data_IF_204400974331
#
_entry.id   IF_204400974331
#
_cell.length_a   1.000
_cell.length_b   1.000
_cell.length_c   1.000
_cell.angle_alpha   90.00
_cell.angle_beta   90.00
_cell.angle_gamma   90.00
#
_symmetry.space_group_name_H-M   'P 1'
#
loop_
_entity.id
_entity.type
_entity.pdbx_description
1 polymer ?
#
# COMPACT_ATOMS: atom_id res chain seq x y z
N UNK A 1 13.62 60.64 -18.59
CA UNK A 1 13.49 61.92 -17.76
C UNK A 1 12.01 62.58 -18.27
N UNK A 2 11.37 63.07 -17.27
CA UNK A 2 11.34 63.16 -15.76
C UNK A 2 9.75 62.70 -15.38
N UNK A 3 9.80 62.10 -14.02
CA UNK A 3 9.84 62.80 -12.70
C UNK A 3 8.72 63.29 -11.58
N UNK A 4 8.54 62.74 -10.63
CA UNK A 4 7.58 63.59 -10.04
C UNK A 4 6.93 62.54 -8.79
N UNK A 5 8.29 62.86 -7.52
CA UNK A 5 7.80 62.24 -6.08
C UNK A 5 6.75 63.87 -5.67
N UNK A 6 5.94 62.85 -4.70
CA UNK A 6 6.25 63.58 -3.13
C UNK A 6 4.34 63.44 -2.74
N UNK A 7 4.77 62.11 -1.45
CA UNK A 7 4.18 62.90 0.10
C UNK A 7 2.85 62.77 0.19
N UNK A 8 2.31 62.54 1.29
CA UNK A 8 2.58 61.97 2.74
C UNK A 8 1.51 61.31 3.00
N UNK A 9 1.11 60.78 4.39
CA UNK A 9 0.95 60.75 5.73
C UNK A 9 1.70 59.68 6.82
N UNK A 10 1.87 60.28 7.19
CA UNK A 10 2.84 59.61 8.67
C UNK A 10 1.36 59.83 10.09
N UNK A 11 1.30 58.73 10.42
CA UNK A 11 0.39 58.81 12.12
C UNK A 11 1.04 57.67 12.80
N UNK A 12 1.20 58.50 14.34
CA UNK A 12 2.16 57.66 14.89
C UNK A 12 1.39 56.61 15.99
N UNK A 13 1.90 55.51 16.17
CA UNK A 13 1.18 54.77 17.29
C UNK A 13 2.24 54.62 17.95
N UNK A 14 2.75 54.81 18.84
CA UNK A 14 3.50 54.36 20.39
C UNK A 14 4.08 52.81 20.43
N UNK A 15 5.34 53.22 20.56
CA UNK A 15 6.17 51.98 21.31
C UNK A 15 5.96 51.89 23.19
N UNK A 16 5.60 50.70 23.42
CA UNK A 16 5.98 50.18 24.78
C UNK A 16 6.90 48.91 24.61
N UNK A 17 7.69 48.77 25.83
CA UNK A 17 8.46 47.54 26.05
C UNK A 17 7.58 46.18 26.55
N UNK A 18 8.12 45.44 26.07
CA UNK A 18 7.73 43.70 25.95
C UNK A 18 8.64 43.38 27.95
N UNK A 19 7.62 43.30 28.94
CA UNK A 19 8.16 42.68 29.94
C UNK A 19 7.82 40.95 29.85
N UNK A 20 8.75 40.40 30.62
CA UNK A 20 8.38 38.76 30.70
C UNK A 20 7.55 38.51 31.80
N UNK A 21 6.73 37.27 31.64
CA UNK A 21 5.63 36.97 32.03
C UNK A 21 6.14 35.98 33.44
N UNK A 22 6.15 36.84 34.82
CA UNK A 22 6.19 36.28 36.17
C UNK A 22 5.52 35.24 36.31
N UNK A 23 6.56 34.28 36.91
CA UNK A 23 6.05 32.68 37.40
C UNK A 23 5.28 33.42 38.42
N UNK A 24 3.59 33.00 38.59
CA UNK A 24 2.89 32.41 39.19
C UNK A 24 3.11 31.92 40.23
N UNK A 25 3.68 31.38 41.44
CA UNK A 25 3.76 31.13 42.66
C UNK A 25 2.12 30.93 43.12
N UNK A 26 1.33 29.90 43.46
CA UNK A 26 0.37 30.08 44.06
C UNK A 26 0.20 28.92 44.87
N UNK A 27 0.34 29.01 46.20
CA UNK A 27 0.46 27.56 46.84
C UNK A 27 -0.84 27.44 47.71
N UNK A 28 -0.89 26.25 48.66
CA UNK A 28 -1.91 25.99 49.17
C UNK A 28 -2.50 24.09 48.60
N UNK A 29 -2.76 23.19 49.40
CA UNK A 29 -3.07 23.20 50.62
C UNK A 29 -2.09 21.37 50.79
N UNK A 30 -1.40 21.15 52.43
CA UNK A 30 -1.48 19.82 52.91
C UNK A 30 -2.40 19.40 53.20
N UNK A 31 -3.26 18.08 53.37
CA UNK A 31 -3.77 17.05 53.95
C UNK A 31 -2.81 15.53 54.16
N UNK A 32 -2.13 15.58 55.39
CA UNK A 32 -1.32 14.48 55.49
C UNK A 32 -1.26 12.76 55.77
N UNK A 33 -0.85 12.13 55.35
CA UNK A 33 -0.27 11.16 55.89
C UNK A 33 0.69 10.63 56.36
N UNK A 34 0.85 10.75 57.73
CA UNK A 34 2.03 10.75 58.75
C UNK A 34 2.66 9.09 58.31
N UNK A 35 3.33 8.97 58.01
CA UNK A 35 4.46 7.82 58.16
C UNK A 35 5.96 7.95 58.17
N UNK A 36 6.82 7.27 59.21
CA UNK A 36 8.10 7.61 59.56
C UNK A 36 9.25 7.77 58.76
N UNK A 37 10.29 8.53 59.16
CA UNK A 37 11.53 8.28 58.90
C UNK A 37 12.27 7.18 58.67
N UNK A 38 12.50 6.69 57.50
CA UNK A 38 13.30 4.96 57.51
C UNK A 38 14.02 5.85 56.45
N UNK A 39 15.58 5.93 56.76
CA UNK A 39 16.72 5.08 56.09
C UNK A 39 17.01 5.94 55.12
N UNK A 40 18.11 6.79 54.78
CA UNK A 40 19.01 7.13 53.59
C UNK A 40 19.02 5.77 52.90
N UNK A 41 18.24 5.03 51.44
CA UNK A 41 19.00 4.17 50.63
C UNK A 41 18.08 4.01 49.31
N UNK A 42 17.12 4.89 49.57
CA UNK A 42 16.49 4.53 48.43
C UNK A 42 16.74 4.88 47.13
N UNK A 43 17.11 4.17 45.64
CA UNK A 43 17.52 4.91 44.69
C UNK A 43 16.26 5.20 44.28
N UNK A 44 15.99 6.83 43.80
CA UNK A 44 15.27 7.58 43.83
C UNK A 44 15.89 7.59 42.20
N UNK A 45 14.93 6.67 41.09
CA UNK A 45 15.47 7.04 39.79
C UNK A 45 15.10 8.19 39.33
N UNK A 46 16.11 8.43 38.09
CA UNK A 46 16.78 9.49 37.85
C UNK A 46 15.34 9.93 37.25
N UNK A 47 14.98 11.75 37.71
CA UNK A 47 14.23 12.18 36.39
C UNK A 47 13.98 11.58 35.39
N UNK A 48 13.08 11.64 35.02
CA UNK A 48 12.46 11.06 33.20
C UNK A 48 13.05 12.24 32.53
N UNK A 49 14.24 11.97 31.85
CA UNK A 49 14.82 13.06 30.48
C UNK A 49 13.42 12.95 29.82
N UNK A 50 13.28 14.20 29.27
CA UNK A 50 11.86 14.48 28.00
C UNK A 50 12.59 13.28 26.70
N UNK A 51 11.71 12.40 26.36
CA UNK A 51 12.44 11.82 25.10
C UNK A 51 12.95 12.71 24.06
N UNK A 52 13.94 12.21 23.72
CA UNK A 52 14.47 12.89 22.17
C UNK A 52 13.42 12.41 21.06
N UNK A 53 12.63 13.05 20.38
CA UNK A 53 12.30 12.70 19.13
C UNK A 53 13.19 12.16 18.09
N UNK A 54 13.15 10.80 17.85
CA UNK A 54 13.89 10.43 16.40
C UNK A 54 14.14 11.44 15.59
N UNK A 55 15.82 11.44 15.24
CA UNK A 55 16.21 12.14 14.04
C UNK A 55 15.77 11.37 12.71
N UNK A 56 15.30 11.86 11.88
CA UNK A 56 15.21 11.47 10.53
C UNK A 56 15.74 11.55 8.93
N UNK A 57 16.66 11.13 8.57
CA UNK A 57 17.26 11.12 7.63
C UNK A 57 15.95 12.17 6.17
N UNK A 58 16.50 13.34 5.47
CA UNK A 58 15.00 13.72 4.24
C UNK A 58 15.57 12.88 3.05
N UNK A 59 13.99 12.35 3.24
CA UNK A 59 13.89 10.57 1.76
C UNK A 59 14.49 11.52 0.25
N UNK A 60 15.17 10.79 -0.24
CA UNK A 60 15.60 11.17 -1.49
C UNK A 60 14.17 11.36 -2.47
N UNK A 61 14.48 12.28 -3.01
CA UNK A 61 12.98 11.81 -4.57
C UNK A 61 13.57 11.01 -5.27
N UNK A 62 12.93 9.60 -5.27
CA UNK A 62 12.87 8.63 -6.05
C UNK A 62 12.09 8.75 -6.66
N UNK A 63 12.41 8.54 -8.32
CA UNK A 63 11.62 8.62 -9.73
C UNK A 63 10.05 7.58 -9.75
N UNK A 64 8.97 8.64 -9.42
CA UNK A 64 7.87 7.83 -9.28
C UNK A 64 6.85 7.56 -10.66
N UNK A 65 7.20 6.52 -11.34
CA UNK A 65 5.85 6.44 -12.43
C UNK A 65 4.59 7.37 -12.68
N UNK A 66 4.18 7.85 -13.41
CA UNK A 66 3.06 8.57 -13.65
C UNK A 66 1.96 7.30 -13.37
N UNK A 67 1.12 7.61 -12.88
CA UNK A 67 -0.30 7.23 -12.97
C UNK A 67 -0.74 6.62 -13.52
N UNK A 68 -1.09 7.41 -14.97
CA UNK A 68 -1.42 7.34 -16.34
C UNK A 68 -0.58 5.88 -16.84
N UNK A 69 0.65 5.95 -16.81
CA UNK A 69 1.77 4.88 -17.64
C UNK A 69 1.92 3.76 -16.77
N UNK A 70 1.44 3.79 -15.59
CA UNK A 70 1.25 2.78 -14.70
C UNK A 70 0.04 1.49 -14.91
N UNK A 71 -1.15 2.27 -15.20
CA UNK A 71 -2.21 2.09 -15.30
C UNK A 71 -2.53 1.54 -16.70
N UNK A 72 -1.82 2.23 -17.87
CA UNK A 72 -1.80 1.71 -19.12
C UNK A 72 -1.09 0.30 -19.21
N UNK A 73 0.45 0.70 -18.12
CA UNK A 73 1.31 -0.74 -18.88
C UNK A 73 0.33 -1.75 -18.23
N UNK A 74 -0.07 -1.98 -16.95
CA UNK A 74 -1.06 -2.86 -16.37
C UNK A 74 -2.21 -3.08 -17.10
N UNK A 75 -3.23 -2.36 -17.81
CA UNK A 75 -4.00 -2.56 -18.73
C UNK A 75 -3.35 -3.32 -19.82
N UNK A 76 -2.35 -3.14 -20.57
CA UNK A 76 -1.48 -3.84 -21.56
C UNK A 76 -1.37 -4.94 -21.04
N UNK A 77 -0.36 -4.97 -20.17
CA UNK A 77 -0.39 -6.78 -19.62
C UNK A 77 -1.58 -7.81 -18.93
N UNK A 78 -2.39 -6.55 -18.70
CA UNK A 78 -3.60 -7.67 -18.56
C UNK A 78 -4.40 -8.42 -19.92
N UNK A 79 -4.97 -7.51 -20.71
CA UNK A 79 -4.89 -8.11 -22.13
C UNK A 79 -3.96 -8.60 -22.79
N UNK A 80 -2.97 -8.45 -22.96
CA UNK A 80 -1.90 -9.45 -23.62
C UNK A 80 -1.74 -10.44 -22.93
N UNK A 81 -1.72 -11.24 -21.67
CA UNK A 81 -1.84 -12.17 -20.51
C UNK A 81 -3.29 -12.92 -20.92
N UNK A 82 -4.23 -12.59 -21.21
CA UNK A 82 -5.40 -12.53 -21.44
C UNK A 82 -5.28 -13.22 -23.10
N UNK A 83 -5.05 -12.32 -24.07
CA UNK A 83 -4.66 -12.79 -25.17
C UNK A 83 -3.76 -14.13 -25.24
N UNK A 84 -2.53 -14.26 -24.60
CA UNK A 84 -1.91 -15.45 -24.72
C UNK A 84 -2.53 -16.83 -24.03
N UNK A 85 -3.65 -16.65 -22.65
CA UNK A 85 -4.27 -17.67 -22.33
C UNK A 85 -5.22 -18.08 -23.32
N UNK A 86 -6.12 -17.32 -24.21
CA UNK A 86 -6.94 -17.59 -25.36
C UNK A 86 -5.68 -18.19 -26.24
N UNK A 87 -4.70 -18.21 -26.11
CA UNK A 87 -3.57 -18.93 -27.24
C UNK A 87 -3.38 -19.98 -26.46
N UNK A 88 -3.17 -20.46 -25.40
CA UNK A 88 -3.00 -21.56 -24.91
C UNK A 88 -4.37 -23.03 -25.18
N UNK A 89 -5.14 -21.85 -24.77
CA UNK A 89 -6.34 -23.16 -25.08
C UNK A 89 -6.85 -23.48 -26.81
N UNK A 90 -6.62 -22.25 -27.38
CA UNK A 90 -7.15 -22.23 -28.72
C UNK A 90 -6.48 -22.14 -30.00
N UNK A 91 -5.52 -22.90 -29.56
CA UNK A 91 -3.68 -22.90 -30.45
C UNK A 91 -4.24 -23.69 -31.54
N UNK A 92 -3.98 -23.19 -33.11
CA UNK A 92 -4.12 -24.16 -34.45
C UNK A 92 -2.43 -23.96 -34.65
N UNK A 93 -2.43 -25.49 -35.83
CA UNK A 93 -1.40 -25.70 -36.24
C UNK A 93 -1.30 -24.91 -37.67
N UNK A 94 -0.84 -24.08 -37.82
CA UNK A 94 -1.11 -22.90 -38.92
C UNK A 94 -0.25 -23.09 -39.98
N UNK A 95 0.93 -23.60 -39.12
CA UNK A 95 2.33 -23.55 -40.02
C UNK A 95 2.71 -24.86 -40.53
N UNK A 96 1.74 -26.01 -40.81
CA UNK A 96 2.01 -27.20 -41.12
C UNK A 96 1.74 -27.76 -42.68
N UNK A 97 2.63 -27.89 -43.74
CA UNK A 97 2.30 -28.22 -45.10
C UNK A 97 1.09 -28.54 -45.20
N UNK A 98 -0.26 -28.43 -45.75
CA UNK A 98 -1.44 -28.81 -46.27
C UNK A 98 -2.61 -28.31 -44.73
N UNK A 99 -2.40 -27.36 -43.57
CA UNK A 99 -3.12 -27.08 -42.82
C UNK A 99 -4.83 -26.68 -43.14
N UNK A 100 -5.53 -26.90 -42.99
CA UNK A 100 -6.99 -26.34 -43.57
C UNK A 100 -6.81 -24.77 -42.92
N UNK A 101 -6.37 -24.62 -41.92
CA UNK A 101 -6.43 -23.53 -41.01
C UNK A 101 -5.40 -22.52 -41.13
N UNK A 102 -5.68 -21.12 -41.34
CA UNK A 102 -5.18 -20.21 -42.20
C UNK A 102 -4.20 -19.18 -40.98
N UNK A 103 -5.25 -19.38 -39.89
CA UNK A 103 -5.02 -18.54 -38.73
C UNK A 103 -4.42 -19.41 -37.49
N UNK A 104 -3.40 -18.78 -36.27
CA UNK A 104 -3.16 -19.17 -35.35
C UNK A 104 -3.44 -19.34 -34.27
N UNK A 105 -5.20 -19.43 -34.39
CA UNK A 105 -6.24 -19.35 -33.57
C UNK A 105 -7.41 -19.59 -33.94
N UNK A 106 -7.62 -20.62 -33.58
CA UNK A 106 -9.68 -21.11 -34.22
C UNK A 106 -10.81 -20.10 -33.49
N UNK A 107 -10.52 -18.76 -33.97
CA UNK A 107 -11.30 -17.70 -33.45
C UNK A 107 -13.01 -17.94 -33.29
N UNK A 108 -13.25 -19.03 -33.82
CA UNK A 108 -14.56 -19.17 -34.23
C UNK A 108 -15.10 -19.80 -32.90
N UNK A 109 -14.10 -20.79 -31.88
CA UNK A 109 -14.53 -21.33 -30.97
C UNK A 109 -14.53 -20.46 -29.43
N UNK A 110 -14.30 -19.05 -30.04
CA UNK A 110 -14.23 -17.97 -29.30
C UNK A 110 -15.44 -17.37 -28.67
N UNK A 111 -15.96 -17.42 -27.52
CA UNK A 111 -17.54 -16.49 -27.41
C UNK A 111 -17.02 -14.75 -27.62
N UNK A 112 -17.16 -14.09 -28.58
CA UNK A 112 -17.05 -12.78 -28.79
C UNK A 112 -17.34 -12.02 -27.71
N UNK A 113 -18.87 -12.44 -27.11
CA UNK A 113 -19.50 -11.45 -26.10
C UNK A 113 -18.56 -11.69 -24.64
N UNK A 114 -18.35 -13.12 -24.30
CA UNK A 114 -17.56 -12.92 -23.18
C UNK A 114 -15.93 -12.32 -23.70
N UNK A 115 -15.11 -12.36 -24.22
CA UNK A 115 -13.70 -11.19 -24.90
C UNK A 115 -14.33 -9.92 -24.49
N UNK A 116 -15.55 -9.20 -24.78
CA UNK A 116 -15.96 -8.06 -24.44
C UNK A 116 -16.02 -8.31 -23.03
N UNK A 117 -17.09 -9.19 -22.63
CA UNK A 117 -16.65 -9.01 -21.10
C UNK A 117 -15.42 -8.80 -20.16
N UNK A 118 -14.49 -9.41 -20.56
CA UNK A 118 -12.90 -9.39 -19.85
C UNK A 118 -12.41 -8.21 -20.26
N UNK A 119 -11.75 -7.92 -21.52
CA UNK A 119 -11.68 -6.45 -21.84
C UNK A 119 -12.28 -5.47 -21.06
N UNK A 120 -13.73 -5.02 -21.03
CA UNK A 120 -14.55 -4.09 -20.32
C UNK A 120 -14.56 -4.06 -18.84
N UNK A 121 -13.90 -5.59 -18.37
CA UNK A 121 -14.00 -5.66 -16.83
C UNK A 121 -12.27 -4.92 -16.49
N UNK A 122 -10.77 -5.64 -17.38
CA UNK A 122 -9.51 -5.26 -17.08
C UNK A 122 -8.97 -3.89 -17.56
N UNK A 123 -10.30 -3.51 -18.69
CA UNK A 123 -9.62 -1.99 -18.91
C UNK A 123 -10.27 -0.79 -18.59
N UNK A 124 -11.26 -1.08 -17.18
CA UNK A 124 -12.14 -0.08 -16.70
C UNK A 124 -10.81 1.02 -15.48
N UNK A 125 -10.04 0.79 -15.52
CA UNK A 125 -9.35 1.77 -14.37
C UNK A 125 -9.07 2.72 -15.49
N UNK A 126 -8.36 1.95 -16.61
CA UNK A 126 -7.58 2.76 -17.70
C UNK A 126 -8.26 3.80 -18.18
N UNK A 127 -9.62 3.51 -18.61
CA UNK A 127 -10.81 4.21 -19.01
C UNK A 127 -10.92 5.09 -18.40
N UNK A 128 -11.39 4.97 -17.30
CA UNK A 128 -11.55 5.97 -16.42
C UNK A 128 -10.52 7.20 -16.16
N UNK A 129 -9.05 6.82 -16.26
CA UNK A 129 -7.68 7.52 -15.95
C UNK A 129 -7.83 8.53 -16.89
N UNK A 130 -8.31 7.93 -18.47
CA UNK A 130 -8.06 8.56 -19.79
C UNK A 130 -9.21 9.66 -19.90
N UNK A 131 -9.77 9.09 -19.39
CA UNK A 131 -11.55 10.12 -19.01
C UNK A 131 -10.83 11.43 -18.05
N UNK A 132 -10.65 10.98 -16.59
CA UNK A 132 -10.25 12.19 -15.59
C UNK A 132 -8.79 13.06 -16.54
N UNK A 133 -8.10 12.20 -17.29
CA UNK A 133 -6.65 13.36 -18.12
C UNK A 133 -7.54 14.03 -19.25
N UNK A 134 -8.33 13.89 -20.12
CA UNK A 134 -9.50 14.89 -20.86
C UNK A 134 -9.90 15.57 -20.04
N UNK A 135 -10.85 15.29 -18.89
CA UNK A 135 -11.69 16.43 -17.93
C UNK A 135 -11.03 17.56 -17.73
N UNK A 136 -9.58 17.12 -17.24
CA UNK A 136 -8.78 18.05 -16.94
C UNK A 136 -7.60 19.11 -17.48
N UNK A 137 -7.97 18.50 -18.62
CA UNK A 137 -7.52 19.81 -20.02
C UNK A 137 -9.15 20.41 -20.23
N UNK A 138 -10.05 20.42 -19.94
CA UNK A 138 -11.16 20.86 -20.53
C UNK A 138 -11.50 22.04 -19.52
N UNK A 139 -11.44 21.42 -17.73
CA UNK A 139 -12.19 22.18 -16.37
C UNK A 139 -11.08 22.60 -15.44
N UNK A 140 -11.58 24.21 -15.45
CA UNK A 140 -10.85 24.83 -13.94
C UNK A 140 -11.38 24.26 -12.64
N UNK A 141 -9.84 24.19 -11.94
CA UNK A 141 -10.10 23.78 -10.64
C UNK A 141 -11.48 23.71 -10.01
N UNK A 142 -11.83 24.62 -9.31
CA UNK A 142 -13.40 25.14 -8.45
C UNK A 142 -14.28 23.97 -7.99
N UNK A 143 -14.37 23.14 -9.22
CA UNK A 143 -15.78 22.32 -9.34
C UNK A 143 -15.04 20.62 -9.94
N UNK A 144 -13.97 20.23 -9.60
CA UNK A 144 -13.26 18.89 -10.42
C UNK A 144 -13.15 17.93 -9.11
N UNK A 145 -13.67 17.82 -8.26
CA UNK A 145 -14.34 16.86 -7.77
C UNK A 145 -15.37 16.47 -8.00
N UNK A 146 -16.47 17.70 -8.05
CA UNK A 146 -17.56 17.04 -8.12
C UNK A 146 -17.98 16.29 -10.00
N UNK A 147 -17.16 17.03 -10.72
CA UNK A 147 -17.38 15.97 -11.88
C UNK A 147 -16.78 15.20 -12.05
N UNK A 148 -15.87 14.15 -11.39
CA UNK A 148 -15.37 13.47 -11.40
C UNK A 148 -16.17 12.54 -10.52
N UNK A 149 -17.20 12.86 -9.62
CA UNK A 149 -17.73 11.85 -8.87
C UNK A 149 -18.79 11.72 -10.06
N UNK A 150 -19.52 12.60 -10.80
CA UNK A 150 -20.95 12.51 -11.64
C UNK A 150 -20.18 11.73 -12.93
N UNK A 151 -18.66 11.50 -13.72
CA UNK A 151 -18.11 11.03 -14.53
C UNK A 151 -18.04 9.38 -14.00
N UNK A 152 -17.60 9.24 -12.58
CA UNK A 152 -17.42 8.15 -12.43
C UNK A 152 -18.73 7.44 -12.38
N UNK A 153 -19.95 7.73 -11.71
CA UNK A 153 -21.18 7.86 -11.74
C UNK A 153 -21.71 7.29 -13.52
N UNK A 154 -21.63 7.66 -14.40
CA UNK A 154 -22.03 7.67 -15.53
C UNK A 154 -21.31 6.50 -15.72
N UNK A 155 -19.67 6.24 -16.11
CA UNK A 155 -19.03 5.03 -16.55
C UNK A 155 -19.21 4.14 -15.71
N UNK A 156 -20.12 3.91 -15.01
CA UNK A 156 -20.11 2.64 -13.68
C UNK A 156 -21.37 2.37 -14.80
N UNK A 157 -22.19 3.21 -14.71
CA UNK A 157 -23.34 2.89 -15.54
C UNK A 157 -23.48 2.25 -16.74
N UNK A 158 -22.88 3.22 -17.60
CA UNK A 158 -22.67 2.51 -18.77
C UNK A 158 -21.86 1.16 -19.07
N UNK A 159 -20.72 0.99 -17.85
CA UNK A 159 -19.97 -0.17 -17.88
C UNK A 159 -20.83 -1.81 -17.32
N UNK A 160 -21.54 -1.25 -15.90
CA UNK A 160 -23.15 -2.20 -15.80
C UNK A 160 -23.72 -2.70 -16.80
N UNK A 161 -24.13 -1.48 -17.56
CA UNK A 161 -25.38 -1.79 -19.03
C UNK A 161 -24.26 -2.94 -19.94
N UNK A 162 -23.77 -2.52 -20.67
CA UNK A 162 -22.63 -3.94 -21.25
C UNK A 162 -22.39 -5.01 -20.73
N UNK A 163 -21.81 -5.15 -19.33
CA UNK A 163 -21.55 -6.15 -18.96
C UNK A 163 -22.86 -7.33 -18.91
N UNK A 164 -23.82 -6.49 -18.34
CA UNK A 164 -25.15 -7.03 -18.38
C UNK A 164 -25.94 -7.60 -19.55
N UNK A 165 -25.61 -6.74 -20.57
CA UNK A 165 -25.95 -7.07 -21.86
C UNK A 165 -25.20 -8.58 -22.53
N UNK A 166 -24.12 -8.36 -22.23
CA UNK A 166 -23.14 -9.27 -22.43
C UNK A 166 -23.43 -10.35 -21.47
N UNK A 167 -23.31 -10.65 -20.22
CA UNK A 167 -24.19 -11.90 -19.64
C UNK A 167 -25.37 -11.94 -20.38
N UNK A 168 -26.27 -11.39 -20.77
CA UNK A 168 -27.55 -11.60 -21.34
C UNK A 168 -27.70 -12.72 -22.57
N UNK A 169 -26.50 -12.29 -23.40
CA UNK A 169 -26.36 -12.89 -24.62
C UNK A 169 -25.53 -14.45 -24.36
N UNK A 170 -24.26 -14.52 -22.91
CA UNK A 170 -23.90 -16.12 -22.59
C UNK A 170 -24.79 -16.74 -21.94
N UNK A 171 -25.73 -16.10 -21.75
CA UNK A 171 -26.77 -16.88 -20.44
C UNK A 171 -27.76 -17.57 -22.07
N UNK A 172 -27.79 -16.98 -23.20
CA UNK A 172 -27.98 -17.67 -24.72
C UNK A 172 -27.53 -18.95 -24.90
N UNK A 173 -26.49 -18.83 -24.94
CA UNK A 173 -25.25 -19.94 -25.67
C UNK A 173 -24.82 -21.02 -24.68
N UNK A 174 -25.07 -20.55 -23.17
CA UNK A 174 -24.20 -21.69 -22.19
C UNK A 174 -25.10 -21.73 -21.04
N UNK A 175 -24.65 -22.62 -20.31
CA UNK A 175 -25.46 -23.31 -19.15
C UNK A 175 -25.06 -22.49 -18.05
N UNK A 176 -25.92 -21.88 -17.23
CA UNK A 176 -26.47 -21.44 -16.16
C UNK A 176 -24.68 -21.74 -15.17
N UNK A 177 -24.55 -22.55 -15.10
CA UNK A 177 -23.09 -22.79 -14.36
C UNK A 177 -22.12 -21.52 -14.46
N UNK A 178 -22.21 -21.55 -15.92
CA UNK A 178 -21.08 -20.38 -16.08
C UNK A 178 -21.07 -18.92 -16.17
N UNK A 179 -22.50 -18.44 -15.62
CA UNK A 179 -23.02 -17.43 -15.14
C UNK A 179 -22.35 -16.97 -13.79
N UNK A 180 -22.62 -17.94 -12.99
CA UNK A 180 -22.14 -17.70 -11.50
C UNK A 180 -20.35 -17.21 -11.37
N UNK A 181 -19.65 -18.34 -12.34
CA UNK A 181 -18.29 -17.98 -12.31
C UNK A 181 -18.12 -16.21 -12.66
N UNK A 182 -19.12 -15.66 -13.44
CA UNK A 182 -18.93 -14.43 -14.11
C UNK A 182 -18.99 -13.28 -13.19
N UNK A 183 -19.96 -13.72 -12.16
CA UNK A 183 -20.42 -12.65 -11.23
C UNK A 183 -19.71 -12.65 -9.91
N UNK A 184 -18.70 -14.02 -9.67
CA UNK A 184 -18.40 -14.46 -8.73
C UNK A 184 -17.12 -12.91 -7.44
N UNK A 185 -16.18 -12.33 -8.63
CA UNK A 185 -15.54 -11.17 -8.31
C UNK A 185 -16.62 -10.27 -7.86
N UNK A 186 -17.82 -10.07 -8.28
CA UNK A 186 -18.59 -8.94 -8.07
C UNK A 186 -18.87 -9.17 -6.24
N UNK A 187 -19.45 -10.33 -6.36
CA UNK A 187 -19.84 -10.50 -4.85
C UNK A 187 -18.80 -10.26 -3.86
N UNK A 188 -17.54 -10.89 -4.08
CA UNK A 188 -16.00 -10.22 -3.23
C UNK A 188 -16.35 -8.82 -3.29
N UNK A 189 -16.37 -8.01 -4.59
CA UNK A 189 -16.36 -6.73 -4.12
C UNK A 189 -17.69 -6.17 -3.60
N UNK A 190 -18.54 -6.54 -3.39
CA UNK A 190 -19.51 -6.37 -2.55
C UNK A 190 -19.36 -6.74 -1.26
N UNK A 191 -18.79 -7.73 -0.76
CA UNK A 191 -18.00 -8.02 0.69
C UNK A 191 -16.69 -7.37 1.13
N UNK A 192 -15.98 -6.98 0.62
CA UNK A 192 -14.84 -6.39 0.28
C UNK A 192 -15.43 -4.59 0.63
N UNK A 193 -15.82 -4.18 -0.46
CA UNK A 193 -15.80 -2.50 0.00
C UNK A 193 -17.40 -2.28 -0.16
N UNK A 194 -18.52 -2.84 0.14
CA UNK A 194 -19.87 -2.28 0.15
C UNK A 194 -20.06 -1.61 -0.89
N UNK A 195 -21.11 -0.93 -0.52
CA UNK A 195 -21.41 -0.29 -2.00
C UNK A 195 -20.65 1.24 -2.83
N UNK A 196 -19.37 1.15 -1.90
CA UNK A 196 -18.92 2.07 -2.77
C UNK A 196 -17.79 2.21 -4.26
N UNK A 197 -18.13 2.94 -4.71
CA UNK A 197 -17.57 2.68 -6.41
C UNK A 197 -16.20 3.21 -6.59
N UNK A 198 -15.64 3.98 -5.44
CA UNK A 198 -14.76 4.84 -6.00
C UNK A 198 -13.26 3.82 -5.97
N UNK A 199 -13.45 2.31 -5.37
CA UNK A 199 -12.25 1.44 -5.28
C UNK A 199 -12.40 0.46 -6.39
N UNK A 200 -13.54 0.75 -7.43
CA UNK A 200 -14.00 0.04 -8.47
C UNK A 200 -12.96 0.89 -9.93
N UNK A 201 -12.58 2.23 -9.38
CA UNK A 201 -11.68 2.53 -10.75
C UNK A 201 -10.84 3.45 -10.09
N UNK A 202 -10.77 3.84 -9.15
CA UNK A 202 -9.74 4.59 -8.65
C UNK A 202 -8.36 3.40 -7.59
N UNK A 203 -7.41 3.46 -8.04
CA UNK A 203 -6.30 2.90 -7.47
C UNK A 203 -6.36 4.33 -5.92
N UNK A 204 -6.25 3.70 -4.42
CA UNK A 204 -6.17 4.74 -3.07
C UNK A 204 -4.61 5.40 -3.60
N UNK A 205 -5.07 6.62 -4.23
CA UNK A 205 -3.84 7.30 -4.05
C UNK A 205 -4.29 8.82 -3.18
N UNK A 206 -3.83 9.31 -2.66
CA UNK A 206 -4.20 10.30 -1.68
C UNK A 206 -4.58 11.70 -2.47
N UNK A 207 -5.22 12.32 -2.73
CA UNK A 207 -5.89 13.76 -2.58
C UNK A 207 -6.68 14.00 -1.58
N UNK A 208 -7.03 15.04 -0.58
CA UNK A 208 -5.80 16.50 -1.03
C UNK A 208 -4.82 16.81 -0.51
N UNK A 209 -4.05 15.83 0.70
CA UNK A 209 -2.84 15.98 0.87
C UNK A 209 -2.27 15.05 1.47
N UNK A 210 -1.33 14.33 1.21
CA UNK A 210 -0.81 13.13 1.28
C UNK A 210 -0.23 13.43 2.69
N UNK A 211 -0.30 12.04 3.26
CA UNK A 211 -0.06 11.25 4.87
C UNK A 211 1.26 12.28 5.40
N UNK A 212 1.25 12.83 5.14
CA UNK A 212 2.49 13.88 6.23
C UNK A 212 2.73 13.27 7.51
N UNK A 213 3.77 12.48 7.51
CA UNK A 213 4.02 12.42 8.92
C UNK A 213 4.70 13.67 9.71
N UNK A 214 4.05 14.19 10.42
CA UNK A 214 3.73 15.29 11.64
C UNK A 214 4.61 14.63 12.95
N UNK A 215 5.88 15.04 12.61
CA UNK A 215 6.49 14.75 13.98
C UNK A 215 6.08 15.67 15.05
N UNK A 216 5.23 15.02 15.96
CA UNK A 216 4.38 15.50 17.07
C UNK A 216 5.10 15.23 18.02
N UNK A 217 5.08 15.89 18.96
CA UNK A 217 5.69 15.51 20.59
C UNK A 217 4.63 15.17 21.42
N UNK A 218 3.18 15.25 20.80
CA UNK A 218 2.18 14.87 21.83
C UNK A 218 1.89 13.26 21.45
N UNK A 219 1.95 12.47 22.19
CA UNK A 219 1.33 10.93 22.25
C UNK A 219 0.41 10.36 22.21
N UNK A 220 -0.66 11.35 22.32
CA UNK A 220 -1.76 11.46 21.83
C UNK A 220 -2.43 11.32 20.28
N UNK A 221 -1.45 12.11 19.52
CA UNK A 221 -1.50 12.36 17.99
C UNK A 221 -0.42 11.65 17.24
N UNK A 222 0.63 11.39 18.00
CA UNK A 222 1.25 9.73 17.57
C UNK A 222 0.35 8.70 17.41
N UNK A 223 -0.19 8.27 18.17
CA UNK A 223 -1.26 7.26 18.37
C UNK A 223 -2.21 7.25 17.26
N UNK A 224 -3.08 8.23 17.09
CA UNK A 224 -4.20 8.81 16.46
C UNK A 224 -3.50 8.61 14.90
N UNK A 225 -2.17 9.37 14.93
CA UNK A 225 -2.05 8.94 13.29
C UNK A 225 -1.63 7.55 12.89
N UNK A 226 -0.78 7.01 13.46
CA UNK A 226 -0.61 5.33 13.83
C UNK A 226 -1.86 4.59 13.33
N UNK A 227 -2.97 4.90 14.09
CA UNK A 227 -4.11 4.06 13.65
C UNK A 227 -4.34 4.63 12.35
N UNK A 228 -4.67 6.00 12.36
CA UNK A 228 -5.26 6.42 10.99
C UNK A 228 -3.67 5.66 9.82
N UNK A 229 -2.81 5.57 9.52
CA UNK A 229 -1.81 4.64 9.15
C UNK A 229 -2.04 3.27 8.45
N UNK A 230 -2.66 2.55 9.95
CA UNK A 230 -2.90 1.47 9.30
C UNK A 230 -4.04 1.13 9.09
N UNK A 231 -5.09 1.74 9.35
CA UNK A 231 -6.19 1.86 8.19
C UNK A 231 -6.14 2.14 6.94
N UNK A 232 -5.47 2.90 6.94
CA UNK A 232 -4.83 3.28 5.37
C UNK A 232 -4.22 2.10 4.63
N UNK A 233 -2.99 1.27 5.18
CA UNK A 233 -2.56 0.53 4.92
C UNK A 233 -3.53 -0.71 4.45
N UNK A 234 -3.94 -1.66 5.57
CA UNK A 234 -5.21 -2.29 5.41
C UNK A 234 -5.90 -1.97 4.14
N UNK A 235 -6.73 -0.77 3.87
CA UNK A 235 -7.83 -0.42 2.40
C UNK A 235 -6.53 -0.68 1.31
N UNK A 236 -5.10 -0.04 1.10
CA UNK A 236 -4.91 -0.49 0.29
C UNK A 236 -4.24 -1.90 -0.07
N UNK A 237 -3.88 -2.45 0.75
CA UNK A 237 -3.50 -3.97 0.85
C UNK A 237 -4.58 -4.93 0.02
N UNK A 238 -5.62 -4.74 0.63
CA UNK A 238 -7.21 -5.38 0.29
C UNK A 238 -6.94 -4.69 -1.14
N UNK A 239 -7.65 -3.36 -1.65
CA UNK A 239 -7.13 -3.16 -3.51
C UNK A 239 -5.97 -3.63 -4.01
N UNK A 240 -4.96 -3.71 -3.33
CA UNK A 240 -3.82 -4.61 -4.31
C UNK A 240 -4.21 -6.14 -4.35
N UNK A 241 -4.69 -6.57 -3.25
CA UNK A 241 -5.14 -8.25 -3.49
C UNK A 241 -6.61 -8.88 -4.32
N UNK A 242 -7.35 -7.51 -4.24
CA UNK A 242 -8.60 -7.88 -4.81
C UNK A 242 -8.47 -7.63 -6.48
N UNK A 243 -7.71 -6.30 -6.84
CA UNK A 243 -6.98 -6.20 -8.20
C UNK A 243 -6.66 -7.34 -8.68
N UNK A 244 -5.37 -7.71 -8.15
CA UNK A 244 -3.94 -8.92 -8.17
C UNK A 244 -5.48 -10.59 -8.82
N UNK A 245 -6.05 -10.63 -8.04
CA UNK A 245 -7.17 -12.05 -8.33
C UNK A 245 -8.20 -11.41 -9.30
N UNK A 246 -8.54 -10.53 -9.23
CA UNK A 246 -10.22 -9.95 -10.51
C UNK A 246 -8.80 -10.16 -12.00
N UNK A 247 -7.73 -9.83 -12.05
CA UNK A 247 -6.64 -9.67 -13.44
C UNK A 247 -6.63 -11.04 -13.26
N UNK A 248 -6.18 -12.29 -12.69
CA UNK A 248 -6.10 -13.16 -12.91
C UNK A 248 -7.39 -14.41 -12.96
N UNK A 249 -8.17 -13.77 -11.94
CA UNK A 249 -9.69 -14.48 -12.51
C UNK A 249 -9.96 -14.55 -14.26
N UNK A 250 -10.09 -12.75 -14.65
CA UNK A 250 -10.20 -12.82 -15.75
C UNK A 250 -9.54 -12.78 -17.12
N UNK A 251 -8.54 -12.66 -16.92
CA UNK A 251 -7.33 -12.87 -17.65
C UNK A 251 -7.17 -14.37 -17.97
N UNK A 252 -7.22 -15.09 -16.89
CA UNK A 252 -6.40 -16.58 -17.37
C UNK A 252 -8.02 -17.39 -16.75
N UNK A 253 -8.38 -17.17 -15.60
CA UNK A 253 -9.14 -18.33 -15.22
C UNK A 253 -10.99 -18.54 -16.15
N UNK A 254 -11.33 -17.62 -16.42
CA UNK A 254 -12.57 -17.38 -16.78
C UNK A 254 -12.36 -18.34 -18.02
N UNK A 255 -10.86 -17.67 -19.18
CA UNK A 255 -11.43 -18.47 -20.39
C UNK A 255 -11.29 -19.69 -20.41
N UNK A 256 -10.01 -20.56 -18.87
CA UNK A 256 -10.39 -21.84 -19.15
C UNK A 256 -11.66 -22.75 -18.74
N UNK A 257 -12.85 -21.55 -17.96
CA UNK A 257 -14.33 -21.84 -17.41
C UNK A 257 -15.06 -22.00 -18.83
N UNK A 258 -14.90 -21.32 -19.48
CA UNK A 258 -15.25 -21.34 -20.89
C UNK A 258 -14.85 -22.04 -21.91
N UNK A 259 -14.02 -22.92 -22.12
CA UNK A 259 -13.28 -23.81 -23.13
C UNK A 259 -14.91 -24.62 -23.25
N UNK A 260 -14.48 -25.24 -24.36
CA UNK A 260 -15.33 -26.04 -25.21
C UNK A 260 -14.84 -27.56 -24.40
N UNK A 261 -15.80 -28.56 -24.11
CA UNK A 261 -15.59 -29.93 -23.34
C UNK A 261 -14.55 -30.44 -24.39
N UNK A 262 -14.99 -30.44 -25.66
CA UNK A 262 -13.93 -31.17 -26.58
C UNK A 262 -12.39 -30.85 -26.92
N UNK A 263 -12.44 -29.71 -26.43
CA UNK A 263 -11.23 -29.04 -26.26
C UNK A 263 -10.46 -29.40 -25.57
N UNK A 264 -8.61 -30.69 -26.26
CA UNK A 264 -7.75 -31.09 -25.68
C UNK A 264 -6.74 -29.85 -25.35
N UNK A 265 -6.33 -29.38 -24.34
CA UNK A 265 -5.36 -28.48 -23.65
C UNK A 265 -4.68 -29.12 -22.11
N UNK A 266 -3.25 -28.57 -22.26
CA UNK A 266 -2.47 -28.29 -21.42
C UNK A 266 -2.76 -27.89 -19.96
N UNK A 267 -3.72 -28.32 -19.23
CA UNK A 267 -4.62 -27.74 -18.25
C UNK A 267 -3.54 -27.51 -16.78
N UNK A 268 -1.98 -28.07 -17.16
CA UNK A 268 -1.09 -28.02 -15.94
C UNK A 268 -0.47 -26.24 -16.48
N UNK A 269 -0.25 -26.28 -17.65
CA UNK A 269 0.22 -24.61 -17.82
C UNK A 269 -1.04 -23.79 -18.31
N UNK A 270 -2.27 -24.07 -18.02
CA UNK A 270 -2.55 -23.10 -18.47
C UNK A 270 -3.23 -22.53 -16.91
N UNK A 271 -2.95 -23.31 -16.03
CA UNK A 271 -3.33 -23.07 -14.31
C UNK A 271 -1.48 -22.06 -13.91
N UNK A 272 -0.88 -22.53 -14.29
CA UNK A 272 0.31 -21.78 -14.44
C UNK A 272 0.25 -20.72 -14.88
N UNK A 273 0.20 -20.33 -15.77
CA UNK A 273 0.16 -19.02 -16.76
C UNK A 273 -0.91 -18.39 -15.76
N UNK A 274 -2.32 -18.37 -14.81
CA UNK A 274 -3.14 -18.08 -14.08
C UNK A 274 -2.26 -17.27 -13.03
N UNK A 275 -1.53 -18.58 -12.15
CA UNK A 275 -0.41 -18.09 -11.19
C UNK A 275 0.89 -17.13 -11.45
N UNK A 276 1.19 -17.25 -12.62
CA UNK A 276 2.01 -15.63 -13.18
C UNK A 276 1.49 -14.36 -13.28
N UNK A 277 0.11 -14.45 -13.83
CA UNK A 277 -0.64 -12.86 -13.74
C UNK A 277 -0.57 -13.16 -12.50
N UNK A 278 -0.62 -13.33 -11.61
CA UNK A 278 -1.39 -13.20 -10.13
C UNK A 278 -0.43 -12.83 -9.37
N UNK A 279 1.02 -13.39 -9.28
CA UNK A 279 2.43 -13.07 -8.54
C UNK A 279 2.71 -11.62 -9.33
N UNK A 280 2.72 -11.81 -11.06
CA UNK A 280 3.16 -10.55 -11.33
C UNK A 280 2.14 -9.00 -11.20
N UNK A 281 1.08 -9.54 -11.06
CA UNK A 281 -0.06 -8.34 -10.94
C UNK A 281 0.28 -8.19 -9.24
N UNK A 282 0.36 -8.83 -7.84
CA UNK A 282 0.37 -8.39 -7.09
C UNK A 282 1.63 -7.77 -6.63
N UNK A 283 2.70 -8.00 -7.05
CA UNK A 283 3.65 -7.67 -7.01
C UNK A 283 4.00 -5.92 -7.89
N UNK A 284 3.83 -5.90 -8.81
CA UNK A 284 3.56 -4.58 -9.56
C UNK A 284 2.25 -3.63 -9.05
N UNK A 285 1.56 -3.86 -8.74
CA UNK A 285 0.59 -3.03 -7.95
C UNK A 285 1.25 -2.80 -6.34
N UNK A 286 1.40 -3.97 -6.10
CA UNK A 286 1.79 -3.41 -4.47
C UNK A 286 3.47 -2.63 -4.57
N UNK A 287 4.10 -2.16 -5.59
CA UNK A 287 5.89 -1.33 -5.50
C UNK A 287 4.95 -0.45 -5.70
N UNK A 288 3.95 0.08 -6.43
CA UNK A 288 2.84 0.95 -7.79
C UNK A 288 2.42 2.06 -6.12
N UNK A 289 1.39 0.90 -5.25
CA UNK A 289 0.38 1.29 -4.49
C UNK A 289 1.33 1.82 -3.10
N UNK A 290 1.76 0.61 -2.53
CA UNK A 290 3.33 0.91 -1.69
C UNK A 290 4.53 1.29 -1.93
N UNK A 291 4.11 2.87 -2.85
CA UNK A 291 5.43 3.72 -3.02
C UNK A 291 6.70 3.64 -1.72
N UNK A 292 7.81 3.34 -2.29
CA UNK A 292 8.85 3.56 -1.37
C UNK A 292 8.76 5.18 -0.14
N UNK A 293 8.24 5.87 -0.51
CA UNK A 293 7.77 7.23 0.18
C UNK A 293 6.51 7.13 0.96
N UNK A 294 5.67 6.22 0.77
CA UNK A 294 4.97 5.52 1.90
C UNK A 294 5.25 4.59 3.35
N UNK A 295 6.14 3.83 2.53
CA UNK A 295 7.05 2.68 3.58
C UNK A 295 7.78 3.60 4.29
N UNK A 296 8.02 5.02 3.57
CA UNK A 296 8.92 5.42 4.68
C UNK A 296 8.28 6.34 6.08
N UNK A 297 7.38 6.84 5.56
CA UNK A 297 6.23 8.00 6.23
C UNK A 297 5.64 6.74 7.33
N UNK A 298 5.50 5.39 7.28
CA UNK A 298 5.10 4.29 8.23
C UNK A 298 6.16 3.88 9.09
N UNK A 299 7.40 4.17 8.41
CA UNK A 299 8.60 3.73 9.24
C UNK A 299 8.60 4.72 9.62
N UNK A 300 8.85 5.87 10.05
CA UNK A 300 8.91 7.05 10.58
C UNK A 300 7.50 7.22 11.45
N UNK A 301 6.99 7.53 11.56
CA UNK A 301 5.60 6.92 12.49
C UNK A 301 5.91 5.68 13.36
N UNK A 302 5.90 4.79 13.06
CA UNK A 302 6.69 3.43 13.84
C UNK A 302 7.78 3.69 15.00
N UNK A 303 8.60 4.41 14.14
CA UNK A 303 10.24 4.86 15.38
C UNK A 303 9.46 5.70 16.01
N UNK A 304 8.87 6.71 16.17
CA UNK A 304 8.11 7.60 17.12
C UNK A 304 7.13 6.87 17.91
N UNK A 305 6.21 5.44 17.40
CA UNK A 305 4.95 4.76 18.36
C UNK A 305 6.02 4.23 19.28
N UNK A 306 7.82 3.76 19.31
CA UNK A 306 7.95 2.73 20.10
C UNK A 306 7.18 1.08 20.27
N UNK A 307 7.61 0.50 21.08
CA UNK A 307 6.93 -0.56 21.40
C UNK A 307 7.12 -0.46 22.75
N UNK A 308 6.65 -1.39 23.65
CA UNK A 308 6.74 -2.04 25.28
C UNK A 308 7.19 -3.78 25.38
N UNK A 309 8.16 -4.24 25.95
CA UNK A 309 8.14 -5.39 26.35
C UNK A 309 7.94 -5.61 27.98
N UNK A 310 6.87 -6.58 27.90
CA UNK A 310 6.69 -7.37 28.83
C UNK A 310 7.26 -7.91 29.72
N UNK A 311 7.53 -7.24 31.08
CA UNK A 311 8.59 -8.01 32.15
C UNK A 311 7.36 -8.99 33.08
N UNK A 312 7.70 -9.96 33.21
CA UNK A 312 7.74 -11.23 34.26
C UNK A 312 7.94 -10.40 35.86
N UNK A 313 6.79 -10.49 36.54
CA UNK A 313 6.78 -9.86 37.60
C UNK A 313 7.46 -10.89 38.68
N UNK A 314 7.69 -12.19 38.42
CA UNK A 314 8.55 -13.13 39.38
C UNK A 314 10.24 -13.42 39.64
N UNK A 315 10.98 -12.10 38.93
CA UNK A 315 11.83 -12.72 39.33
C UNK A 315 12.84 -11.19 39.88
N UNK A 316 11.96 -9.83 39.41
CA UNK A 316 12.23 -8.43 39.87
C UNK A 316 11.88 -8.06 40.70
N UNK A 317 11.68 -7.44 41.74
CA UNK A 317 10.54 -6.82 42.70
C UNK A 317 11.76 -5.51 42.48
N UNK A 318 11.30 -4.56 41.34
CA UNK A 318 11.62 -3.49 40.78
C UNK A 318 10.29 -2.40 41.73
N UNK A 319 10.58 -1.79 42.84
CA UNK A 319 9.01 -0.83 42.28
C UNK A 319 9.40 0.44 41.71
N UNK A 320 8.45 0.12 40.96
CA UNK A 320 8.12 0.97 39.45
C UNK A 320 7.15 1.62 40.33
N UNK A 321 7.27 2.71 40.72
CA UNK A 321 6.36 4.42 40.79
C UNK A 321 5.61 5.02 39.98
N UNK A 322 6.01 4.48 38.59
CA UNK A 322 5.42 5.37 37.40
C UNK A 322 4.30 4.50 36.68
N UNK A 323 3.01 4.88 36.78
CA UNK A 323 1.87 4.70 36.24
C UNK A 323 1.92 4.62 35.09
N UNK A 324 1.56 3.73 33.90
CA UNK A 324 1.14 4.90 32.48
C UNK A 324 0.13 5.88 32.80
N UNK A 325 0.56 6.70 31.76
CA UNK A 325 -0.63 8.23 31.50
C UNK A 325 -0.01 8.06 29.56
N UNK A 326 -1.42 8.49 29.32
CA UNK A 326 -1.99 8.62 28.14
C UNK A 326 -1.02 9.50 27.64
N UNK A 327 -0.79 10.98 27.85
CA UNK A 327 -0.46 12.05 27.47
C UNK A 327 1.50 12.11 27.41
N UNK A 328 2.14 11.24 28.04
CA UNK A 328 3.24 11.20 28.22
C UNK A 328 4.11 10.70 27.46
N UNK A 329 5.05 11.08 27.11
CA UNK A 329 6.04 9.93 26.01
C UNK A 329 7.27 9.31 26.88
N UNK A 330 7.10 8.31 26.69
CA UNK A 330 7.93 7.50 27.65
C UNK A 330 9.44 7.29 27.00
N UNK A 331 10.93 7.51 27.25
CA UNK A 331 12.25 7.73 27.23
C UNK A 331 12.30 5.98 27.12
N UNK A 332 13.73 5.93 26.62
CA UNK A 332 14.01 4.28 26.00
C UNK A 332 14.61 3.66 27.79
N UNK A 333 14.09 2.91 27.98
CA UNK A 333 14.38 1.85 29.41
C UNK A 333 13.62 2.24 30.26
N UNK A 334 12.45 2.97 29.76
CA UNK A 334 11.14 3.46 31.41
C UNK A 334 10.78 2.07 31.48
N UNK A 335 10.65 2.22 32.66
CA UNK A 335 9.53 1.02 33.38
C UNK A 335 8.64 1.66 34.07
N UNK A 336 7.08 1.03 33.23
CA UNK A 336 5.73 1.53 33.57
C UNK A 336 4.65 0.38 34.08
N UNK A 337 4.10 0.69 35.24
CA UNK A 337 3.11 0.19 35.43
C UNK A 337 1.71 0.46 34.99
N UNK A 338 1.28 -0.71 33.87
CA UNK A 338 0.29 -0.94 33.43
C UNK A 338 -1.06 -2.14 33.53
N UNK A 339 -1.80 -2.23 34.24
CA UNK A 339 -2.54 -3.21 34.49
C UNK A 339 -2.07 -4.41 36.05
N UNK A 340 -2.03 -5.54 35.98
CA UNK A 340 -0.88 -6.31 36.74
C UNK A 340 0.44 -6.52 36.34
N UNK A 341 0.78 -5.97 34.88
CA UNK A 341 2.65 -6.28 34.47
C UNK A 341 2.86 -5.03 34.66
N UNK A 342 4.10 -4.90 34.62
CA UNK A 342 5.47 -4.31 34.43
C UNK A 342 5.91 -4.23 32.67
N UNK A 343 5.49 -3.27 32.19
CA UNK A 343 6.34 -2.94 30.84
C UNK A 343 7.45 -2.31 30.92
N UNK A 344 8.20 -2.01 29.91
CA UNK A 344 9.87 -1.86 29.47
C UNK A 344 9.88 -1.23 28.34
N UNK A 345 10.19 0.28 28.27
CA UNK A 345 9.78 0.70 26.60
C UNK A 345 11.40 0.25 26.21
N UNK A 346 11.56 0.21 24.75
CA UNK A 346 12.45 -0.53 23.96
C UNK A 346 12.23 0.60 22.41
N UNK A 347 11.26 1.70 22.53
CA UNK A 347 11.56 2.58 21.67
C UNK A 347 13.00 3.92 22.33
N UNK A 348 13.07 4.53 21.21
CA UNK A 348 14.08 5.82 21.16
C UNK A 348 12.83 7.09 22.55
N UNK A 349 11.73 6.82 22.02
CA UNK A 349 10.36 7.24 22.33
C UNK A 349 9.35 6.52 22.10
N UNK A 350 8.28 6.62 23.50
CA UNK A 350 7.47 5.34 23.22
C UNK A 350 5.94 6.03 24.02
N UNK A 351 5.25 5.96 23.01
CA UNK A 351 3.72 6.51 23.18
C UNK A 351 2.99 5.89 22.69
N UNK A 352 3.12 3.98 22.45
CA UNK A 352 1.93 3.20 22.47
C UNK A 352 1.33 2.69 23.40
N UNK A 353 0.38 2.30 23.77
CA UNK A 353 -0.50 2.10 24.84
C UNK A 353 0.30 0.44 24.73
N UNK A 354 0.64 -0.13 26.20
CA UNK A 354 1.19 -1.17 26.94
C UNK A 354 0.17 -2.51 26.96
N UNK A 355 0.62 -3.39 26.11
CA UNK A 355 -0.51 -4.69 26.00
C UNK A 355 -1.53 -4.81 24.05
N UNK A 356 -1.50 -3.55 23.28
CA UNK A 356 -2.24 -3.20 22.43
C UNK A 356 -1.12 -3.89 21.14
N UNK A 357 -1.62 -5.15 21.08
CA UNK A 357 -1.29 -5.87 19.63
C UNK A 357 -1.87 -4.99 18.46
N UNK A 358 -2.38 -4.34 17.98
CA UNK A 358 -2.14 -3.53 16.51
C UNK A 358 -1.26 -2.93 16.66
N UNK A 359 -0.75 -2.27 17.67
CA UNK A 359 0.51 -1.09 17.49
C UNK A 359 1.70 -1.05 18.09
N UNK A 360 1.91 -2.84 18.05
CA UNK A 360 2.83 -3.90 18.45
C UNK A 360 3.60 -4.11 17.20
N UNK A 361 2.60 -4.89 16.59
CA UNK A 361 2.36 -5.82 15.15
C UNK A 361 2.53 -4.15 14.55
N UNK A 362 2.02 -3.19 13.82
CA UNK A 362 2.46 -2.03 13.07
C UNK A 362 4.17 -1.92 13.52
N UNK A 363 4.50 -1.45 14.75
CA UNK A 363 6.01 -1.46 15.10
C UNK A 363 7.06 -2.41 14.82
N UNK A 364 6.18 -3.69 15.15
CA UNK A 364 7.63 -4.96 14.26
C UNK A 364 7.54 -4.73 12.95
N UNK A 365 6.39 -4.88 12.20
CA UNK A 365 6.53 -4.65 10.48
C UNK A 365 7.19 -3.60 9.74
N UNK A 366 7.17 -2.40 9.89
CA UNK A 366 7.32 -0.90 9.79
C UNK A 366 9.07 -0.62 10.37
N UNK A 367 9.35 -0.91 11.34
CA UNK A 367 10.69 -0.91 12.10
C UNK A 367 11.31 -0.74 11.02
N UNK A 368 11.45 -1.95 10.19
CA UNK A 368 12.10 -1.99 9.32
C UNK A 368 12.11 -2.53 7.79
N UNK A 369 11.32 -0.83 7.04
CA UNK A 369 10.79 -1.64 5.62
C UNK A 369 11.39 -2.28 4.79
N UNK A 370 12.57 -2.16 4.69
CA UNK A 370 13.80 -3.52 3.97
C UNK A 370 13.31 -4.30 3.86
N UNK A 371 12.64 -4.85 4.84
CA UNK A 371 12.33 -6.04 5.27
C UNK A 371 11.52 -7.02 4.11
N UNK A 372 10.08 -6.10 4.14
CA UNK A 372 9.05 -6.06 2.83
C UNK A 372 9.59 -6.12 1.75
N UNK A 373 10.19 -5.29 1.47
CA UNK A 373 10.89 -4.94 0.06
C UNK A 373 12.18 -6.00 -0.56
N UNK A 374 12.38 -6.69 0.65
CA UNK A 374 13.65 -7.97 0.14
C UNK A 374 12.90 -8.94 -0.20
N UNK A 375 11.12 -8.96 0.60
CA UNK A 375 10.58 -10.35 0.23
C UNK A 375 9.99 -10.36 -1.16
N UNK A 376 9.54 -9.22 -1.08
CA UNK A 376 8.59 -8.97 -2.65
C UNK A 376 9.83 -9.32 -3.61
N UNK A 377 10.87 -8.71 -3.36
CA UNK A 377 12.23 -8.92 -4.31
C UNK A 377 12.84 -10.43 -4.44
N UNK A 378 12.79 -11.24 -3.58
CA UNK A 378 12.76 -12.61 -3.21
C UNK A 378 12.12 -13.29 -4.11
N UNK A 379 10.54 -13.03 -4.18
CA UNK A 379 9.41 -13.46 -4.45
C UNK A 379 9.66 -13.32 -6.01
N UNK A 380 9.79 -12.29 -6.85
CA UNK A 380 9.76 -11.89 -8.03
C UNK A 380 11.29 -12.90 -8.72
N UNK A 381 12.07 -12.46 -7.69
CA UNK A 381 13.51 -13.17 -8.09
C UNK A 381 13.39 -14.84 -8.57
N UNK A 382 12.60 -15.63 -7.53
CA UNK A 382 11.95 -17.15 -7.79
C UNK A 382 11.29 -17.25 -9.04
N UNK A 383 10.65 -16.05 -8.96
CA UNK A 383 9.22 -16.44 -10.07
C UNK A 383 10.08 -16.10 -11.19
N UNK A 384 11.26 -15.54 -11.99
CA UNK A 384 11.83 -14.88 -13.24
C UNK A 384 13.20 -15.82 -13.40
N UNK A 385 13.32 -16.77 -12.13
CA UNK A 385 14.12 -17.57 -12.47
C UNK A 385 13.37 -19.20 -12.82
N UNK A 386 11.92 -19.30 -12.34
CA UNK A 386 11.42 -20.50 -12.31
C UNK A 386 10.72 -20.53 -14.16
N UNK A 387 10.30 -19.48 -14.48
CA UNK A 387 9.95 -18.58 -15.77
C UNK A 387 11.05 -18.78 -16.91
N UNK A 388 12.43 -18.54 -16.52
CA UNK A 388 13.50 -19.01 -17.51
C UNK A 388 14.04 -20.27 -17.64
N UNK A 389 13.79 -21.27 -16.84
CA UNK A 389 13.72 -22.93 -16.65
C UNK A 389 13.03 -23.40 -17.09
N UNK A 390 11.68 -22.06 -17.15
CA UNK A 390 10.88 -23.36 -18.08
C UNK A 390 11.07 -23.43 -19.30
N UNK A 391 10.90 -21.43 -19.85
CA UNK A 391 11.39 -21.13 -20.99
C UNK A 391 12.86 -22.20 -21.80
N UNK A 392 14.02 -22.46 -21.37
CA UNK A 392 14.46 -23.41 -21.85
C UNK A 392 14.20 -24.79 -22.19
N UNK A 393 13.22 -25.20 -21.01
CA UNK A 393 12.93 -26.44 -21.57
C UNK A 393 11.80 -26.23 -22.21
N UNK A 394 11.03 -25.42 -22.56
CA UNK A 394 9.80 -25.35 -23.39
C UNK A 394 9.95 -25.45 -25.28
N UNK A 395 9.63 -26.23 -25.46
CA UNK A 395 9.87 -26.30 -27.21
C UNK A 395 8.70 -26.14 -28.17
N UNK A 396 7.77 -25.49 -27.06
CA UNK A 396 6.70 -24.91 -28.42
C UNK A 396 6.28 -24.11 -28.35
N UNK A 397 5.95 -23.58 -29.69
CA UNK A 397 5.80 -21.92 -29.82
C UNK A 397 5.67 -21.20 -28.95
N UNK A 398 3.95 -21.41 -28.68
CA UNK A 398 3.29 -20.68 -27.97
C UNK A 398 3.44 -20.75 -26.39
N UNK A 399 3.87 -21.67 -26.04
CA UNK A 399 4.56 -21.50 -24.35
C UNK A 399 5.94 -20.51 -24.42
N UNK A 400 6.81 -20.70 -25.06
CA UNK A 400 8.14 -19.72 -25.65
C UNK A 400 7.53 -18.10 -25.58
N UNK A 401 6.27 -18.10 -26.36
CA UNK A 401 6.02 -16.46 -27.00
C UNK A 401 5.12 -15.87 -25.21
N UNK A 402 4.59 -16.60 -24.53
CA UNK A 402 3.79 -16.35 -23.41
C UNK A 402 4.90 -15.91 -22.14
N UNK A 403 5.74 -17.01 -22.10
CA UNK A 403 6.61 -16.92 -21.25
C UNK A 403 7.76 -15.68 -21.65
N UNK A 404 8.28 -15.82 -22.49
CA UNK A 404 8.66 -14.60 -22.98
C UNK A 404 8.25 -13.22 -22.51
N UNK A 405 6.88 -12.75 -23.41
CA UNK A 405 6.07 -11.87 -22.90
C UNK A 405 5.99 -11.47 -21.35
N UNK A 406 5.92 -12.58 -20.42
CA UNK A 406 5.69 -12.34 -19.01
C UNK A 406 7.00 -12.53 -18.36
N UNK A 407 8.10 -12.74 -19.03
CA UNK A 407 9.61 -12.12 -18.50
C UNK A 407 9.73 -10.74 -18.63
N UNK A 408 9.88 -10.07 -20.19
CA UNK A 408 9.71 -9.06 -20.35
C UNK A 408 9.05 -7.96 -19.24
N UNK A 409 8.14 -7.92 -19.38
CA UNK A 409 7.04 -7.70 -18.47
C UNK A 409 7.85 -7.85 -16.88
N UNK A 410 8.27 -8.67 -15.85
CA UNK A 410 8.77 -9.24 -15.07
C UNK A 410 9.85 -8.22 -15.22
N UNK A 411 10.75 -7.92 -16.05
CA UNK A 411 12.25 -7.78 -15.90
C UNK A 411 12.32 -5.95 -15.60
N UNK A 412 10.90 -5.55 -16.27
CA UNK A 412 10.42 -3.81 -15.57
C UNK A 412 10.50 -4.00 -14.25
N UNK A 413 9.63 -4.73 -13.72
CA UNK A 413 8.97 -4.56 -12.07
C UNK A 413 10.18 -5.15 -11.20
N UNK A 414 11.30 -5.90 -11.85
CA UNK A 414 12.14 -6.28 -11.15
C UNK A 414 13.42 -5.75 -11.03
N UNK A 415 13.66 -4.86 -12.00
CA UNK A 415 14.42 -3.50 -12.48
C UNK A 415 14.43 -2.47 -11.15
N UNK A 416 12.88 -2.18 -11.18
CA UNK A 416 12.54 -1.07 -10.25
C UNK A 416 12.03 -1.63 -8.69
N UNK A 417 12.00 -3.17 -8.53
CA UNK A 417 11.89 -3.40 -7.38
C UNK A 417 13.31 -3.44 -6.69
N UNK A 418 14.37 -4.00 -7.61
CA UNK A 418 15.97 -3.57 -7.23
C UNK A 418 16.09 -2.77 -6.83
N UNK A 419 15.75 -1.67 -7.64
CA UNK A 419 16.54 0.03 -7.41
C UNK A 419 15.79 0.65 -6.20
N UNK A 420 15.16 0.53 -5.81
CA UNK A 420 13.71 0.60 -4.56
C UNK A 420 14.56 0.37 -3.52
N UNK A 421 15.03 -1.10 -3.62
CA UNK A 421 15.20 -2.03 -2.28
C UNK A 421 16.86 -1.24 -2.43
N UNK A 422 17.66 -0.95 -3.08
CA UNK A 422 18.93 -0.56 -2.67
C UNK A 422 18.64 0.63 -2.27
N UNK A 423 17.76 1.50 -2.96
CA UNK A 423 18.65 2.72 -2.18
C UNK A 423 17.49 2.98 -0.48
N UNK A 424 16.20 1.78 -0.66
CA UNK A 424 15.84 1.28 1.08
C UNK A 424 17.03 0.84 1.98
N UNK A 425 17.78 0.32 1.62
CA UNK A 425 18.85 -0.25 2.28
C UNK A 425 19.93 0.24 2.32
N UNK A 426 20.43 1.18 1.92
CA UNK A 426 21.51 2.03 1.63
C UNK A 426 21.09 3.11 3.25
N UNK A 427 19.50 3.40 2.89
CA UNK A 427 19.25 5.10 3.56
C UNK A 427 19.25 4.41 5.21
N UNK A 428 18.43 3.22 5.18
CA UNK A 428 17.87 3.16 6.85
C UNK A 428 19.47 1.90 7.27
N UNK A 429 20.09 1.84 6.31
CA UNK A 429 21.34 1.51 7.30
C UNK A 429 22.13 2.89 7.94
N UNK A 430 22.73 3.99 7.04
CA UNK A 430 23.10 4.96 7.44
C UNK A 430 22.25 5.72 9.00
N UNK A 431 21.34 5.18 8.98
CA UNK A 431 20.07 5.97 9.56
C UNK A 431 19.96 5.32 11.32
N UNK A 432 20.40 3.64 10.70
CA UNK A 432 20.59 2.73 12.01
C UNK A 432 21.97 3.16 12.79
N UNK A 433 22.80 3.25 11.96
CA UNK A 433 24.39 3.24 12.40
C UNK A 433 24.43 5.11 13.21
N UNK A 434 23.29 6.14 12.78
CA UNK A 434 23.54 7.37 13.21
C UNK A 434 22.77 6.85 14.53
N UNK A 435 21.92 6.79 14.61
CA UNK A 435 21.02 5.87 16.03
C UNK A 435 22.18 5.17 17.29
N UNK A 436 22.87 4.20 16.63
CA UNK A 436 24.23 3.63 17.33
C UNK A 436 25.11 4.57 17.74
N UNK A 437 25.63 5.74 16.83
CA UNK A 437 26.36 6.40 17.21
C UNK A 437 25.69 7.90 18.80
N UNK A 438 24.49 8.09 18.40
CA UNK A 438 23.92 8.89 19.42
C UNK A 438 23.92 7.75 20.56
N UNK A 439 23.39 6.48 20.80
CA UNK A 439 22.92 6.14 21.74
C UNK A 439 24.25 5.80 22.79
N UNK A 440 25.23 5.63 21.80
CA UNK A 440 26.81 4.83 22.37
C UNK A 440 27.72 6.52 23.26
N UNK A 441 26.90 7.63 23.21
CA UNK A 441 27.36 9.30 23.48
C UNK A 441 26.40 9.33 24.29
N UNK A 442 25.33 9.22 24.67
CA UNK A 442 24.76 8.97 25.99
C UNK A 442 24.83 7.65 27.34
#
# INVERSE_FOLDING_TARGET
>A
MPGATRRLNRNNVRSTPISPPVISTFANELCGQRYAPLGASVPTLPALEPPAAPKHFPFPNTPMDNDFFFEAFMCFFAICTTALQFLHLYRSVWWLPNSYTRLAMNFYLIDPNLVVFIIVTLSRRFIYMSGCMILNKIIIDQRQEYIYSYFRFFLFSIMCMILTLCTCLVIQNHQLEKILYLCYPFFIYLILFGFNIHPFFVLIKWKPTPPLHACSLSAAEIRKEVENLITNFNCRMKEILFTAICNAYYAGFIPCCFAQSSLHYDSFWAAQHIFFIFITGFISLSIHILSLRYCDILHRSALHLGTWERLETGRTMLLVNNTWKEDVLWPYGALVRYGKDIWRAQGDCNSSEPGNVGLRRFYHVFKNPTYTLRLKLFLLLILVICQLVLLVRSTLWYKIISLTFILFFNYYILFKLFRDYLVSHKIYREERDLHKKINNLR
#
